data_IF_762517078393
#
_entry.id   IF_762517078393
#
_cell.length_a   1.000
_cell.length_b   1.000
_cell.length_c   1.000
_cell.angle_alpha   90.00
_cell.angle_beta   90.00
_cell.angle_gamma   90.00
#
_symmetry.space_group_name_H-M   'P 1'
#
loop_
_entity.id
_entity.type
_entity.pdbx_description
1 polymer ?
#
# COMPACT_ATOMS: atom_id res chain seq x y z
N UNK A 1 -2.94 -40.26 -47.45
CA UNK A 1 -3.11 -38.60 -46.67
C UNK A 1 -3.32 -38.39 -45.46
N UNK A 2 -2.77 -37.32 -45.35
CA UNK A 2 -2.16 -36.69 -44.29
C UNK A 2 -3.66 -35.53 -43.76
N UNK A 3 -4.32 -35.54 -43.25
CA UNK A 3 -4.44 -33.80 -42.25
C UNK A 3 -4.32 -33.87 -41.08
N UNK A 4 -3.10 -33.99 -40.44
CA UNK A 4 -2.73 -33.06 -39.13
C UNK A 4 -3.08 -32.10 -38.95
N UNK A 5 -3.94 -31.22 -38.66
CA UNK A 5 -4.53 -29.66 -37.89
C UNK A 5 -5.00 -29.97 -36.49
N UNK A 6 -3.96 -29.59 -35.54
CA UNK A 6 -3.47 -28.91 -34.56
C UNK A 6 -4.86 -28.07 -34.29
N UNK A 7 -5.43 -29.00 -32.82
CA UNK A 7 -6.08 -28.08 -31.89
C UNK A 7 -5.05 -27.70 -30.46
N UNK A 8 -4.35 -26.84 -30.85
CA UNK A 8 -3.79 -26.18 -30.14
C UNK A 8 -4.40 -25.13 -29.20
N UNK A 9 -5.02 -25.80 -27.92
CA UNK A 9 -5.95 -25.24 -26.94
C UNK A 9 -4.67 -24.31 -26.34
N UNK A 10 -5.03 -23.19 -26.70
CA UNK A 10 -4.67 -21.87 -25.97
C UNK A 10 -4.99 -21.65 -24.50
N UNK A 11 -3.87 -22.52 -23.77
CA UNK A 11 -4.38 -22.16 -22.01
C UNK A 11 -3.75 -20.84 -22.00
N UNK A 12 -4.46 -19.79 -22.50
CA UNK A 12 -4.06 -18.22 -21.71
C UNK A 12 -3.80 -18.55 -19.89
N UNK A 13 -2.68 -18.55 -19.81
CA UNK A 13 -1.88 -18.66 -18.56
C UNK A 13 -3.22 -17.95 -17.40
N UNK A 14 -3.65 -18.49 -16.48
CA UNK A 14 -4.65 -17.90 -15.43
C UNK A 14 -3.84 -16.54 -15.25
N UNK A 15 -4.55 -15.63 -15.57
CA UNK A 15 -4.22 -14.52 -14.89
C UNK A 15 -4.48 -14.75 -13.28
N UNK A 16 -3.99 -15.20 -12.61
CA UNK A 16 -3.34 -15.16 -11.07
C UNK A 16 -3.14 -13.81 -10.60
N UNK A 17 -4.12 -12.58 -10.66
CA UNK A 17 -4.21 -11.35 -10.38
C UNK A 17 -3.12 -11.71 -8.97
N UNK A 18 -1.94 -11.31 -8.81
CA UNK A 18 -0.50 -10.93 -7.74
C UNK A 18 -1.89 -10.28 -6.89
N UNK A 19 -2.84 -10.70 -6.25
CA UNK A 19 -3.38 -10.08 -5.12
C UNK A 19 -2.10 -10.11 -3.75
N UNK A 20 -1.37 -9.31 -4.36
CA UNK A 20 -0.44 -8.82 -2.83
C UNK A 20 -1.27 -7.95 -1.83
N UNK A 21 -1.65 -8.62 -0.96
CA UNK A 21 -2.19 -7.78 0.10
C UNK A 21 -1.26 -6.66 0.31
N UNK A 22 -1.57 -5.33 0.56
CA UNK A 22 -1.34 -4.37 0.69
C UNK A 22 -1.29 -4.64 2.34
N UNK A 23 0.64 -4.55 2.42
CA UNK A 23 0.90 -4.72 3.85
C UNK A 23 0.10 -4.03 5.05
N UNK A 24 -0.22 -4.61 6.58
CA UNK A 24 -0.81 -4.10 7.18
C UNK A 24 0.17 -2.30 7.50
N UNK A 25 1.38 -2.24 7.77
CA UNK A 25 1.58 -0.91 7.75
C UNK A 25 1.11 0.15 6.84
N UNK A 26 2.04 -0.51 5.77
CA UNK A 26 1.40 0.35 4.11
C UNK A 26 0.21 0.80 4.86
N UNK A 27 -1.05 -0.66 5.04
CA UNK A 27 -2.71 0.34 4.92
C UNK A 27 -2.78 1.54 6.13
N UNK A 28 -1.71 1.31 7.48
CA UNK A 28 -2.05 2.05 8.38
C UNK A 28 -0.97 3.60 8.02
N UNK A 29 0.12 3.20 7.51
CA UNK A 29 0.45 4.96 7.17
C UNK A 29 -0.60 5.11 5.89
N UNK A 30 -1.27 4.68 4.57
CA UNK A 30 -1.75 5.26 4.15
C UNK A 30 -3.01 5.80 4.66
N UNK A 31 -3.46 5.03 5.33
CA UNK A 31 -4.78 5.75 6.49
C UNK A 31 -4.26 7.08 7.16
N UNK A 32 -3.14 7.21 7.62
CA UNK A 32 -2.77 8.46 8.29
C UNK A 32 -2.73 9.31 7.13
N UNK A 33 -1.86 9.71 6.15
CA UNK A 33 -1.94 9.95 5.13
C UNK A 33 -3.15 10.77 4.33
N UNK A 34 -4.00 9.70 4.36
CA UNK A 34 -4.93 10.44 3.90
C UNK A 34 -5.92 10.99 5.07
N UNK A 35 -5.73 10.81 6.26
CA UNK A 35 -6.66 11.42 7.34
C UNK A 35 -6.03 13.23 7.41
N UNK A 36 -4.30 13.28 7.33
CA UNK A 36 -4.16 14.46 7.09
C UNK A 36 -4.49 15.49 5.55
N UNK A 37 -4.72 15.01 4.29
CA UNK A 37 -5.27 15.20 3.23
C UNK A 37 -6.66 15.87 3.28
N UNK A 38 -7.20 15.08 3.97
CA UNK A 38 -8.96 15.36 4.46
C UNK A 38 -9.28 16.55 5.56
N UNK A 39 -8.24 16.52 6.44
CA UNK A 39 -8.01 17.74 7.32
C UNK A 39 -7.90 18.90 6.86
N UNK A 40 -6.89 18.99 5.52
CA UNK A 40 -6.37 19.90 4.71
C UNK A 40 -7.50 20.80 4.01
N UNK A 41 -7.89 19.59 3.35
CA UNK A 41 -9.03 19.75 2.12
C UNK A 41 -10.92 20.26 2.73
N UNK A 42 -10.61 20.36 4.07
CA UNK A 42 -11.48 20.69 4.96
C UNK A 42 -11.40 21.92 5.60
N UNK A 43 -10.33 22.05 5.26
CA UNK A 43 -9.69 23.52 5.98
C UNK A 43 -10.00 23.07 7.79
N UNK A 44 -9.85 21.91 8.42
CA UNK A 44 -9.58 21.60 9.42
C UNK A 44 -8.49 21.12 10.43
N UNK A 45 -8.33 22.10 11.83
CA UNK A 45 -7.05 21.41 12.26
C UNK A 45 -7.19 19.93 13.34
N UNK A 46 -6.56 19.60 13.61
CA UNK A 46 -6.66 18.78 14.19
C UNK A 46 -5.35 18.68 14.57
N UNK A 47 -4.68 18.99 16.03
CA UNK A 47 -3.12 18.47 16.22
C UNK A 47 -2.64 16.86 17.35
N UNK A 48 -3.72 16.01 17.29
CA UNK A 48 -3.14 14.71 17.89
C UNK A 48 -3.50 13.80 16.94
N UNK A 49 -2.84 12.69 16.70
CA UNK A 49 -3.22 11.33 16.02
C UNK A 49 -2.89 10.60 16.42
N UNK A 50 -3.57 9.33 16.87
CA UNK A 50 -3.86 8.23 17.52
C UNK A 50 -2.87 7.20 16.37
N UNK A 51 -1.99 6.52 16.39
CA UNK A 51 -1.57 5.29 15.28
C UNK A 51 -1.16 3.60 16.69
N UNK A 52 -1.79 3.39 16.10
CA UNK A 52 -2.01 1.76 16.37
C UNK A 52 -0.64 0.95 16.44
N UNK A 53 0.28 1.11 15.78
CA UNK A 53 1.45 0.55 15.59
C UNK A 53 2.99 1.32 15.82
N UNK A 54 3.57 0.43 16.44
CA UNK A 54 4.97 0.96 17.10
C UNK A 54 5.60 0.82 15.82
N UNK A 55 5.60 0.06 14.88
CA UNK A 55 6.88 0.15 13.68
C UNK A 55 6.51 1.75 12.99
N UNK A 56 4.87 2.23 13.31
CA UNK A 56 4.88 3.09 12.22
C UNK A 56 5.23 4.47 13.51
N UNK A 57 5.35 4.36 14.52
CA UNK A 57 6.37 5.26 15.46
C UNK A 57 7.62 5.65 14.65
N UNK A 58 8.42 4.30 14.63
CA UNK A 58 9.67 3.98 14.20
C UNK A 58 9.67 4.68 12.66
N UNK A 59 8.93 3.76 11.67
CA UNK A 59 9.17 4.48 10.62
C UNK A 59 8.78 5.93 10.69
N UNK A 60 8.12 6.89 11.20
CA UNK A 60 7.62 8.07 11.17
C UNK A 60 9.17 9.28 11.85
N UNK A 61 9.84 8.36 12.81
CA UNK A 61 11.16 8.99 13.02
C UNK A 61 12.15 8.32 12.63
N UNK A 62 12.44 7.42 11.74
CA UNK A 62 13.72 6.64 11.10
C UNK A 62 13.45 6.67 9.22
N UNK A 63 12.75 7.65 8.73
CA UNK A 63 12.27 7.37 7.11
C UNK A 63 13.26 6.39 5.97
N UNK A 64 14.60 7.00 6.70
CA UNK A 64 16.00 6.46 5.67
C UNK A 64 15.52 4.96 6.41
N UNK A 65 14.93 4.47 7.05
CA UNK A 65 15.39 2.29 7.58
C UNK A 65 14.10 2.42 7.06
N UNK A 66 13.46 2.69 6.01
CA UNK A 66 11.92 1.90 5.51
C UNK A 66 11.87 2.67 4.10
N UNK A 67 12.46 2.07 3.29
CA UNK A 67 13.02 2.74 1.70
C UNK A 67 11.61 1.72 1.01
N UNK A 68 11.13 1.00 1.37
CA UNK A 68 9.22 0.83 0.79
C UNK A 68 8.77 1.35 1.33
N UNK A 69 8.27 1.91 2.25
CA UNK A 69 7.71 3.67 2.40
C UNK A 69 8.05 4.74 2.03
N UNK A 70 8.97 4.93 1.48
CA UNK A 70 9.79 6.31 1.46
C UNK A 70 8.33 6.92 0.55
N UNK A 71 7.63 6.53 -0.46
CA UNK A 71 6.72 7.34 -0.82
C UNK A 71 5.55 8.12 -0.08
N UNK A 72 5.06 7.27 0.63
CA UNK A 72 4.10 7.60 1.61
C UNK A 72 4.85 8.46 2.91
N UNK A 73 6.02 8.13 3.27
CA UNK A 73 6.87 8.97 4.30
C UNK A 73 7.06 10.57 3.92
N UNK A 74 7.80 10.58 2.60
CA UNK A 74 7.53 11.81 1.94
C UNK A 74 6.32 12.70 2.03
N UNK A 75 5.40 12.21 1.60
CA UNK A 75 4.13 12.37 1.71
C UNK A 75 3.61 13.14 2.81
N UNK A 76 3.56 11.73 3.72
CA UNK A 76 3.34 12.35 5.50
C UNK A 76 4.08 13.72 5.85
N UNK A 77 5.51 13.53 5.48
CA UNK A 77 6.40 14.73 5.80
C UNK A 77 5.67 15.88 5.55
N UNK A 78 5.75 16.04 4.23
CA UNK A 78 5.04 16.85 3.31
C UNK A 78 3.76 17.59 4.21
N UNK A 79 2.92 16.83 4.04
CA UNK A 79 1.60 17.21 4.64
C UNK A 79 1.86 17.81 6.11
N UNK A 80 2.63 16.92 7.00
CA UNK A 80 2.65 17.40 8.45
C UNK A 80 3.54 18.45 8.36
N UNK A 81 4.47 19.19 7.68
CA UNK A 81 4.82 20.60 7.57
C UNK A 81 4.17 21.63 8.36
N UNK A 82 2.90 21.40 8.00
CA UNK A 82 2.03 22.29 8.22
C UNK A 82 1.25 22.80 9.69
N UNK A 83 1.77 21.32 10.09
CA UNK A 83 1.30 21.25 11.84
C UNK A 83 2.29 21.38 12.90
N UNK A 84 2.34 22.72 13.41
CA UNK A 84 3.76 23.12 14.23
C UNK A 84 3.16 22.30 16.02
N UNK A 85 2.43 22.29 15.97
CA UNK A 85 1.93 21.63 17.33
C UNK A 85 1.18 20.14 17.29
N UNK A 86 1.30 19.44 15.78
CA UNK A 86 1.13 18.11 16.28
C UNK A 86 1.82 17.79 16.60
N UNK A 87 0.75 16.30 17.28
CA UNK A 87 1.37 15.07 17.97
C UNK A 87 0.93 13.46 17.81
N UNK A 88 1.73 13.10 16.89
CA UNK A 88 1.24 11.95 16.93
C UNK A 88 1.61 10.60 17.78
N UNK A 89 0.87 10.10 18.57
CA UNK A 89 0.91 9.56 20.02
C UNK A 89 0.15 7.80 19.61
N UNK A 90 1.61 6.81 20.25
CA UNK A 90 0.82 5.39 19.72
C UNK A 90 0.17 4.70 21.20
N UNK A 91 -1.24 4.71 20.67
CA UNK A 91 -1.92 3.88 21.50
C UNK A 91 -2.19 2.23 20.90
N UNK A 92 -2.42 1.54 22.07
CA UNK A 92 -2.58 -0.05 21.52
C UNK A 92 -3.83 0.01 21.27
N UNK A 93 -4.47 -0.58 20.46
CA UNK A 93 -5.55 -0.88 19.56
C UNK A 93 -6.73 -1.61 19.82
N UNK A 94 -6.83 -1.85 21.59
CA UNK A 94 -7.63 -2.50 22.43
C UNK A 94 -8.44 -0.78 23.40
N UNK A 95 -7.93 0.19 22.74
CA UNK A 95 -7.98 1.89 22.95
C UNK A 95 -8.48 2.58 22.35
N UNK A 96 -8.89 2.53 21.38
CA UNK A 96 -9.06 3.27 19.90
C UNK A 96 -10.68 2.54 19.15
N UNK A 97 -11.54 2.04 19.74
CA UNK A 97 -12.33 1.09 19.63
C UNK A 97 -13.00 1.73 17.99
N UNK A 98 -13.54 2.75 17.79
CA UNK A 98 -13.90 3.31 16.85
C UNK A 98 -13.07 3.74 15.77
N UNK A 99 -11.90 3.80 15.69
CA UNK A 99 -11.03 3.56 14.17
C UNK A 99 -11.31 2.15 14.27
N UNK A 100 -10.60 1.35 15.01
CA UNK A 100 -10.98 -0.36 14.83
C UNK A 100 -11.99 -0.68 14.63
N UNK A 101 -13.52 -0.29 14.87
CA UNK A 101 -14.89 -0.54 14.01
C UNK A 101 -14.80 -0.44 12.86
N UNK A 102 -14.38 0.76 12.42
CA UNK A 102 -14.47 1.26 10.87
C UNK A 102 -13.65 0.13 10.31
N UNK A 103 -12.38 0.43 10.16
CA UNK A 103 -11.93 -0.59 9.84
C UNK A 103 -11.78 -1.93 9.55
N UNK A 104 -12.58 -2.88 10.78
CA UNK A 104 -13.62 -3.87 10.69
C UNK A 104 -14.62 -4.04 9.58
N UNK A 105 -15.16 -2.93 9.53
CA UNK A 105 -16.62 -3.00 8.72
C UNK A 105 -15.81 -2.37 7.27
N UNK A 106 -15.16 -1.96 7.35
CA UNK A 106 -14.28 -1.91 6.08
C UNK A 106 -14.17 -3.30 5.29
N UNK A 107 -13.46 -3.83 6.02
CA UNK A 107 -13.04 -5.71 5.37
C UNK A 107 -14.36 -6.62 5.23
N UNK A 108 -15.64 -6.35 5.94
CA UNK A 108 -16.58 -7.14 6.17
C UNK A 108 -17.35 -6.66 5.09
N UNK A 109 -17.24 -5.40 4.63
CA UNK A 109 -17.88 -5.14 2.97
C UNK A 109 -17.16 -5.65 2.19
N UNK A 110 -17.58 -6.84 1.67
CA UNK A 110 -17.40 -7.57 0.58
C UNK A 110 -17.20 -6.96 -0.96
N UNK A 111 -16.10 -5.67 -0.69
CA UNK A 111 -15.94 -4.51 -1.65
C UNK A 111 -14.33 -5.66 -1.82
N UNK A 112 -14.17 -6.31 -3.16
CA UNK A 112 -12.84 -6.72 -4.19
C UNK A 112 -11.82 -5.23 -4.34
N UNK A 113 -10.71 -5.03 -3.30
CA UNK A 113 -9.93 -4.08 -3.52
C UNK A 113 -8.99 -4.63 -4.46
N UNK A 114 -9.30 -4.12 -5.90
CA UNK A 114 -8.39 -4.35 -6.78
C UNK A 114 -7.24 -3.61 -6.16
N UNK A 115 -5.55 -4.06 -5.73
CA UNK A 115 -4.63 -3.15 -5.55
C UNK A 115 -3.58 -3.04 -6.88
N UNK A 116 -3.51 -2.02 -7.60
CA UNK A 116 -2.75 -2.03 -8.57
C UNK A 116 -1.59 -2.11 -8.56
N UNK A 117 -0.37 -3.12 -8.28
CA UNK A 117 1.30 -2.46 -8.10
C UNK A 117 1.71 -1.74 -8.93
N UNK A 118 2.69 -0.84 -8.65
CA UNK A 118 3.40 -0.01 -9.21
C UNK A 118 4.63 -0.92 -9.37
N UNK A 119 5.16 -1.74 -9.20
CA UNK A 119 6.33 -2.66 -9.72
C UNK A 119 5.93 -3.44 -11.04
N UNK A 120 6.57 -2.94 -12.13
CA UNK A 120 6.73 -3.61 -12.85
C UNK A 120 6.98 -5.51 -12.79
N UNK A 121 5.99 -6.16 -13.77
CA UNK A 121 6.11 -7.50 -13.47
C UNK A 121 7.39 -8.35 -13.92
N UNK A 122 8.24 -8.82 -13.48
CA UNK A 122 9.62 -9.31 -14.11
C UNK A 122 9.71 -9.61 -15.03
N UNK A 123 8.52 -10.32 -15.60
CA UNK A 123 8.56 -10.77 -17.10
C UNK A 123 8.39 -9.64 -18.09
N UNK A 124 7.70 -8.38 -17.71
CA UNK A 124 7.60 -7.09 -18.50
C UNK A 124 9.34 -6.52 -18.66
N UNK A 125 10.50 -6.81 -17.24
CA UNK A 125 11.30 -6.14 -17.25
C UNK A 125 12.15 -6.75 -18.06
N UNK A 126 12.21 -6.24 -19.39
CA UNK A 126 13.04 -6.25 -20.68
C UNK A 126 14.18 -5.86 -20.83
N UNK A 127 14.69 -5.42 -19.70
CA UNK A 127 16.19 -5.14 -19.43
C UNK A 127 16.87 -6.33 -18.44
N UNK A 128 16.59 -6.80 -18.87
CA UNK A 128 17.09 -8.28 -17.71
C UNK A 128 16.83 -9.83 -19.11
N UNK A 129 16.17 -9.37 -19.94
CA UNK A 129 16.13 -10.42 -21.12
C UNK A 129 16.87 -10.29 -21.98
N UNK A 130 17.65 -10.69 -21.23
CA UNK A 130 19.45 -11.22 -22.31
C UNK A 130 18.84 -12.17 -22.96
N UNK A 131 18.68 -12.25 -24.37
CA UNK A 131 18.45 -13.52 -25.40
C UNK A 131 19.96 -14.20 -25.19
N UNK A 132 19.63 -15.59 -24.37
CA UNK A 132 20.63 -16.56 -24.63
C UNK A 132 20.62 -17.14 -26.38
N UNK A 133 20.14 -16.29 -26.51
CA UNK A 133 21.25 -17.01 -28.31
C UNK A 133 21.99 -17.70 -28.30
N UNK A 134 22.14 -18.93 -27.68
CA UNK A 134 23.54 -19.92 -27.47
C UNK A 134 23.58 -20.18 -29.61
N UNK A 135 24.13 -20.07 -29.92
CA UNK A 135 24.96 -20.53 -31.22
C UNK A 135 24.69 -21.66 -31.57
#
# INVERSE_FOLDING_TARGET
MDPTATRRINRYPRLQGCHKQVSPHHTELKSLVWALKCLSRYQRYCNYFVIHSQELVKMIATPEDWPAFAAELNEFKTLWASYQDGQVVYKDKSSNTKADFLARQARTRKHVFSYVNTCVPHWIDIRNSTFADSS
#
